data_IF_730209332075
#
_entry.id   IF_730209332075
#
_cell.length_a   1.000
_cell.length_b   1.000
_cell.length_c   1.000
_cell.angle_alpha   90.00
_cell.angle_beta   90.00
_cell.angle_gamma   90.00
#
_symmetry.space_group_name_H-M   'P 1'
#
loop_
_entity.id
_entity.type
_entity.pdbx_description
1 polymer ?
#
# COMPACT_ATOMS: atom_id res chain seq x y z
N UNK A 1 11.88 -5.61 -20.51
CA UNK A 1 12.57 -4.74 -20.04
C UNK A 1 11.85 -5.37 -18.45
N UNK A 2 10.54 -4.84 -18.10
CA UNK A 2 10.45 -4.65 -17.04
C UNK A 2 9.76 -5.79 -15.69
N UNK A 3 9.91 -6.69 -15.91
CA UNK A 3 10.04 -7.77 -15.04
C UNK A 3 11.50 -8.20 -14.64
N UNK A 4 12.40 -8.22 -14.99
CA UNK A 4 13.90 -7.90 -14.74
C UNK A 4 14.08 -7.20 -13.69
N UNK A 5 13.54 -5.95 -13.81
CA UNK A 5 13.65 -4.58 -13.00
C UNK A 5 12.91 -4.92 -11.51
N UNK A 6 11.65 -5.71 -11.36
CA UNK A 6 10.69 -5.71 -10.73
C UNK A 6 11.26 -6.97 -9.84
N UNK A 7 11.98 -8.13 -10.07
CA UNK A 7 12.57 -8.87 -9.25
C UNK A 7 13.64 -8.60 -8.76
N UNK A 8 14.58 -7.47 -9.36
CA UNK A 8 15.87 -7.27 -8.74
C UNK A 8 15.53 -6.10 -7.19
N UNK A 9 14.02 -5.51 -7.92
CA UNK A 9 13.35 -4.50 -6.99
C UNK A 9 13.22 -5.36 -5.38
N UNK A 10 12.48 -6.14 -5.27
CA UNK A 10 12.11 -7.68 -4.99
C UNK A 10 13.32 -7.97 -3.65
N UNK A 11 14.36 -8.12 -4.58
CA UNK A 11 15.59 -8.72 -4.46
C UNK A 11 16.34 -7.97 -3.34
N UNK A 12 16.50 -6.81 -3.71
CA UNK A 12 16.95 -5.96 -2.96
C UNK A 12 16.32 -5.47 -1.58
N UNK A 13 15.02 -5.26 -1.55
CA UNK A 13 13.95 -5.09 -0.57
C UNK A 13 13.88 -6.48 0.76
N UNK A 14 14.21 -7.56 0.35
CA UNK A 14 14.65 -8.47 1.11
C UNK A 14 15.99 -8.44 1.19
N UNK A 15 16.88 -8.10 0.94
CA UNK A 15 18.02 -7.80 1.29
C UNK A 15 18.10 -6.97 2.04
N UNK A 16 17.51 -5.81 2.23
CA UNK A 16 17.60 -4.09 2.99
C UNK A 16 17.33 -4.40 4.23
N UNK A 17 15.80 -5.24 4.05
CA UNK A 17 15.09 -5.70 5.20
C UNK A 17 16.21 -6.86 5.97
N UNK A 18 16.67 -7.75 5.67
CA UNK A 18 17.82 -9.07 5.89
C UNK A 18 18.57 -7.56 7.25
N UNK A 19 19.04 -7.03 6.12
CA UNK A 19 20.34 -6.14 6.90
C UNK A 19 19.70 -5.31 7.99
N UNK A 20 18.30 -4.82 7.82
CA UNK A 20 17.98 -3.99 9.41
C UNK A 20 17.89 -5.19 10.80
N UNK A 21 17.51 -6.11 10.20
CA UNK A 21 17.26 -7.18 11.57
C UNK A 21 18.58 -7.96 11.71
N UNK A 22 19.56 -7.76 11.08
CA UNK A 22 20.85 -7.94 11.82
C UNK A 22 21.65 -9.80 11.04
N UNK A 23 20.73 -9.96 10.40
CA UNK A 23 20.67 -10.93 9.37
C UNK A 23 22.48 -11.31 8.73
N UNK A 24 22.31 -10.19 7.90
CA UNK A 24 23.78 -10.12 6.93
C UNK A 24 24.38 -8.71 7.98
N UNK A 25 26.05 -8.96 7.45
CA UNK A 25 26.48 -7.72 7.43
C UNK A 25 26.49 -6.34 6.21
N UNK A 26 26.25 -5.45 6.82
CA UNK A 26 26.28 -4.38 5.66
C UNK A 26 27.32 -4.30 4.25
N UNK A 27 27.43 -4.45 3.58
CA UNK A 27 28.37 -4.45 2.69
C UNK A 27 29.46 -2.69 2.27
N UNK A 28 30.35 -2.51 3.39
CA UNK A 28 30.70 -1.20 3.03
C UNK A 28 31.45 -0.62 2.03
N UNK A 29 30.92 0.09 0.54
CA UNK A 29 31.89 0.56 -0.40
C UNK A 29 30.59 0.34 -1.89
N UNK A 30 29.87 1.45 -1.51
CA UNK A 30 29.21 2.00 -3.13
C UNK A 30 28.35 3.23 -2.42
N UNK A 31 29.71 4.28 -2.74
CA UNK A 31 29.60 5.94 -2.82
C UNK A 31 28.94 6.16 -4.24
N UNK A 32 27.92 6.75 -4.04
CA UNK A 32 27.20 7.72 -5.65
C UNK A 32 26.31 6.49 -6.60
N UNK A 33 25.78 6.04 -6.79
CA UNK A 33 24.83 6.38 -8.11
C UNK A 33 23.25 6.79 -7.06
N UNK A 34 22.49 7.80 -7.04
CA UNK A 34 21.43 8.54 -6.54
C UNK A 34 20.68 6.95 -6.43
N UNK A 35 20.30 5.82 -5.55
CA UNK A 35 19.67 5.40 -4.76
C UNK A 35 18.44 7.15 -4.30
N UNK A 36 17.85 7.06 -4.88
CA UNK A 36 16.51 7.88 -3.95
C UNK A 36 16.16 6.80 -3.03
N UNK A 37 16.21 7.10 -1.69
CA UNK A 37 16.50 6.20 -0.38
C UNK A 37 14.86 5.72 -0.48
N UNK A 38 14.16 4.86 -0.99
CA UNK A 38 13.25 4.08 -0.83
C UNK A 38 12.81 4.60 0.59
N UNK A 39 12.26 5.28 0.93
CA UNK A 39 11.89 5.63 2.26
C UNK A 39 10.67 4.36 3.05
N UNK A 40 10.84 3.55 2.61
CA UNK A 40 9.76 2.45 3.05
C UNK A 40 9.73 2.16 4.53
N UNK A 41 8.69 2.05 5.37
CA UNK A 41 8.73 1.24 6.55
C UNK A 41 7.67 0.80 6.68
N UNK A 42 7.86 -0.33 7.82
CA UNK A 42 6.85 -1.54 8.23
C UNK A 42 5.85 -0.82 9.43
N UNK A 43 5.03 -1.22 9.52
CA UNK A 43 4.18 -1.04 10.26
C UNK A 43 2.76 -2.14 10.56
N UNK A 44 2.24 -2.40 11.74
CA UNK A 44 1.14 -2.83 11.91
C UNK A 44 -0.14 -2.46 12.20
N UNK A 45 -0.85 -2.88 11.19
CA UNK A 45 -2.36 -1.70 10.81
C UNK A 45 -3.51 -2.86 11.08
N UNK A 46 -4.68 -2.68 11.50
CA UNK A 46 -6.24 -3.26 11.28
C UNK A 46 -6.42 -3.32 10.05
N UNK A 47 -6.57 -4.44 8.90
CA UNK A 47 -7.04 -4.47 7.72
C UNK A 47 -8.07 -4.59 7.63
N UNK A 48 -9.30 -4.05 7.13
CA UNK A 48 -10.48 -4.48 6.67
C UNK A 48 -10.97 -4.38 5.20
N UNK A 49 -12.02 -4.77 4.60
CA UNK A 49 -11.87 -4.58 2.77
C UNK A 49 -13.36 -4.06 2.56
N UNK A 50 -13.27 -3.44 1.73
CA UNK A 50 -14.71 -3.32 0.92
C UNK A 50 -14.76 -3.55 -1.01
N UNK A 51 -16.11 -3.70 -1.45
CA UNK A 51 -15.56 -3.50 -2.20
C UNK A 51 -16.58 -2.08 -3.57
N UNK A 52 -15.85 -1.85 -4.44
CA UNK A 52 -16.33 -0.63 -5.26
C UNK A 52 -17.52 -0.96 -5.57
N UNK A 53 -18.02 -1.85 -6.23
CA UNK A 53 -19.18 -2.65 -6.84
C UNK A 53 -20.76 -2.21 -5.96
N UNK A 54 -20.61 -1.92 -4.45
CA UNK A 54 -21.99 -2.57 -3.71
C UNK A 54 -22.42 -0.82 -3.84
N UNK A 55 -24.12 -1.34 -4.24
CA UNK A 55 -25.66 -0.56 -4.17
C UNK A 55 -25.20 0.13 -2.84
N UNK A 56 -24.84 1.73 -2.66
CA UNK A 56 -25.30 2.39 -1.56
C UNK A 56 -23.55 2.93 -1.05
N UNK A 57 -22.29 2.59 -1.51
CA UNK A 57 -21.48 2.76 -1.60
C UNK A 57 -21.49 4.50 -0.70
N UNK A 58 -21.03 5.18 0.07
CA UNK A 58 -21.10 6.47 0.76
C UNK A 58 -20.47 7.59 -0.10
N UNK A 59 -19.77 7.30 -1.65
CA UNK A 59 -19.50 8.04 -2.70
C UNK A 59 -20.16 7.58 -4.05
N UNK A 60 -20.90 6.48 -3.96
CA UNK A 60 -22.24 5.82 -5.55
C UNK A 60 -21.18 5.97 -6.73
N UNK A 61 -20.48 6.30 -6.72
CA UNK A 61 -19.63 6.89 -8.10
C UNK A 61 -18.56 5.29 -8.19
N UNK A 62 -18.26 4.63 -7.30
CA UNK A 62 -17.04 3.42 -7.84
C UNK A 62 -15.43 4.39 -7.55
N UNK A 63 -15.79 5.85 -7.58
CA UNK A 63 -14.33 6.74 -7.36
C UNK A 63 -13.77 6.88 -6.34
N UNK A 64 -12.40 6.25 -5.61
CA UNK A 64 -11.76 6.96 -4.48
C UNK A 64 -11.97 8.50 -4.31
N UNK A 65 -11.35 8.54 -3.13
CA UNK A 65 -11.29 9.95 -2.58
C UNK A 65 -10.20 10.99 -3.41
N UNK A 66 -9.37 10.79 -4.45
CA UNK A 66 -8.71 11.37 -5.54
C UNK A 66 -9.60 11.48 -6.87
N UNK A 67 -10.63 10.89 -6.54
CA UNK A 67 -11.45 10.97 -8.07
C UNK A 67 -11.13 10.72 -9.39
N UNK A 68 -9.87 9.24 -8.85
CA UNK A 68 -10.08 8.07 -9.56
C UNK A 68 -10.95 6.54 -9.96
N UNK A 69 -10.99 6.00 -10.32
CA UNK A 69 -11.98 4.94 -10.17
C UNK A 69 -11.02 3.42 -8.96
N UNK A 70 -11.58 3.59 -7.97
CA UNK A 70 -11.17 2.55 -7.02
C UNK A 70 -11.51 1.15 -7.91
N UNK A 71 -10.31 0.32 -8.00
CA UNK A 71 -9.86 -0.88 -8.58
C UNK A 71 -9.39 -1.61 -7.85
N UNK A 72 -10.08 -3.07 -7.74
CA UNK A 72 -10.06 -4.34 -6.94
C UNK A 72 -8.83 -4.49 -7.09
N UNK A 73 -8.01 -4.60 -5.66
CA UNK A 73 -6.77 -5.43 -5.84
C UNK A 73 -5.74 -4.29 -6.18
N UNK A 74 -5.83 -3.22 -6.09
CA UNK A 74 -4.70 -2.11 -6.54
C UNK A 74 -5.18 -0.71 -5.90
N UNK A 75 -6.26 -0.33 -5.24
CA UNK A 75 -6.87 0.61 -4.42
C UNK A 75 -6.88 -0.01 -2.58
N UNK A 76 -6.63 1.10 -1.97
CA UNK A 76 -6.23 0.89 -0.39
C UNK A 76 -6.99 2.21 -0.12
N UNK A 77 -7.67 2.33 0.88
CA UNK A 77 -8.28 3.30 1.63
C UNK A 77 -7.21 3.88 3.30
N UNK A 78 -6.84 4.60 3.37
CA UNK A 78 -5.88 4.79 4.28
C UNK A 78 -6.38 6.31 5.36
N UNK A 79 -6.18 6.46 6.51
CA UNK A 79 -5.86 7.60 6.54
C UNK A 79 -4.48 8.10 6.78
N UNK A 80 -4.85 9.67 5.67
CA UNK A 80 -3.90 10.45 5.38
C UNK A 80 -2.90 10.97 6.10
N UNK A 81 -3.42 11.67 7.44
CA UNK A 81 -2.66 11.26 8.47
C UNK A 81 -1.28 10.70 8.95
N UNK A 82 -1.46 9.08 8.50
CA UNK A 82 -0.72 8.24 9.10
C UNK A 82 -0.02 7.45 8.08
N UNK A 83 -0.88 7.26 6.47
CA UNK A 83 -0.45 6.71 5.92
C UNK A 83 -0.83 8.01 4.56
N UNK A 84 0.17 8.69 4.31
CA UNK A 84 0.02 9.90 3.19
C UNK A 84 -0.63 9.30 1.91
N UNK A 85 -1.48 10.30 1.21
CA UNK A 85 -2.15 9.64 -0.09
C UNK A 85 -0.59 9.72 -1.53
N UNK A 86 -0.86 8.57 -2.20
CA UNK A 86 -0.17 8.25 -3.14
C UNK A 86 1.49 7.11 -2.71
N UNK A 87 0.52 6.67 -1.45
CA UNK A 87 2.04 5.51 -0.88
C UNK A 87 1.35 4.68 -1.63
N UNK A 88 2.19 3.62 -1.95
CA UNK A 88 1.95 2.10 -2.65
C UNK A 88 2.17 1.73 -1.24
N UNK A 89 1.78 0.20 -0.85
CA UNK A 89 1.54 -0.41 0.07
C UNK A 89 1.46 -1.59 -0.37
N UNK A 90 2.38 -3.14 0.55
CA UNK A 90 1.94 -4.25 -0.33
C UNK A 90 1.63 -4.94 1.19
N UNK A 91 0.60 -5.52 0.79
CA UNK A 91 0.06 -6.35 1.67
C UNK A 91 0.10 -7.73 1.25
N UNK A 92 0.43 -8.23 2.49
CA UNK A 92 0.78 -9.52 2.24
C UNK A 92 -1.08 -10.74 1.89
N UNK A 93 -0.74 -11.38 0.71
CA UNK A 93 -1.60 -12.32 -0.02
C UNK A 93 -2.29 -11.54 -0.72
N UNK A 94 -2.00 -9.81 -1.11
CA UNK A 94 -2.49 -9.12 -1.98
C UNK A 94 -1.21 -8.82 -3.07
N UNK A 95 -0.63 -8.31 -2.36
CA UNK A 95 0.28 -7.74 -3.43
C UNK A 95 0.58 -5.99 -3.10
N UNK A 96 1.29 -5.31 -4.19
CA UNK A 96 1.26 -3.83 -4.02
C UNK A 96 0.00 -2.93 -4.30
N UNK A 97 -0.48 -2.08 -3.31
CA UNK A 97 -1.70 -1.54 -4.01
C UNK A 97 -1.80 0.11 -3.56
N UNK A 98 -2.12 1.02 -4.17
CA UNK A 98 -1.91 2.70 -4.45
C UNK A 98 -2.92 3.02 -3.01
N UNK A 99 -2.47 3.81 -2.03
CA UNK A 99 -3.12 4.57 -1.13
C UNK A 99 -3.96 5.54 -1.78
N UNK A 100 -4.76 5.89 -2.61
CA UNK A 100 -5.28 6.78 -3.19
C UNK A 100 -7.01 7.53 -2.71
N UNK A 101 -7.26 6.27 -2.07
CA UNK A 101 -8.65 6.35 -0.75
C UNK A 101 -9.07 6.40 0.44
N UNK A 102 -9.81 7.23 0.88
CA UNK A 102 -10.32 7.29 2.75
C UNK A 102 -11.46 6.61 2.76
N UNK A 103 -11.68 6.73 4.25
CA UNK A 103 -13.20 6.33 4.18
C UNK A 103 -12.75 7.17 6.25
N UNK A 104 -14.42 7.44 6.16
CA UNK A 104 -14.74 7.76 7.35
C UNK A 104 -14.76 6.93 8.64
N UNK A 105 -14.74 5.82 8.50
CA UNK A 105 -14.07 4.66 9.67
C UNK A 105 -12.69 4.46 9.54
N UNK A 106 -11.77 4.90 8.33
CA UNK A 106 -10.60 4.20 8.07
C UNK A 106 -9.74 5.58 8.64
N UNK A 107 -9.60 5.58 9.87
CA UNK A 107 -8.63 6.21 10.93
C UNK A 107 -7.81 5.65 11.85
N UNK A 108 -6.28 6.01 11.78
CA UNK A 108 -5.28 5.89 12.86
C UNK A 108 -4.76 4.92 11.62
N UNK A 109 -3.96 3.59 12.50
CA UNK A 109 -3.62 2.77 12.05
C UNK A 109 -4.43 1.36 11.33
N UNK A 110 -5.24 1.85 10.37
CA UNK A 110 -6.68 0.86 9.95
C UNK A 110 -6.40 1.31 8.38
N UNK A 111 -5.71 0.50 7.66
CA UNK A 111 -6.31 0.08 6.01
C UNK A 111 -8.05 -0.61 5.63
N UNK A 112 -8.58 0.02 4.55
CA UNK A 112 -9.33 -1.13 3.97
C UNK A 112 -8.81 -1.22 2.53
N UNK A 113 -8.99 -2.58 2.05
CA UNK A 113 -8.40 -3.31 0.85
C UNK A 113 -9.45 -2.83 0.26
N UNK A 114 -9.51 -2.89 -1.32
CA UNK A 114 -10.72 -2.79 -2.50
C UNK A 114 -10.42 -4.02 -2.72
N UNK A 115 -11.55 -4.86 -2.37
CA UNK A 115 -11.84 -6.22 -3.13
C UNK A 115 -13.19 -6.36 -4.20
N UNK A 116 -13.37 -7.34 -5.00
CA UNK A 116 -13.60 -7.46 -6.12
C UNK A 116 -15.24 -7.77 -5.70
N UNK A 117 -15.24 -8.76 -5.27
CA UNK A 117 -16.61 -9.26 -4.87
C UNK A 117 -17.05 -8.91 -3.10
N UNK A 118 -18.37 -9.38 -2.61
CA UNK A 118 -18.76 -9.09 -1.35
C UNK A 118 -17.92 -10.65 -0.33
N UNK A 119 -18.38 -11.85 -1.17
CA UNK A 119 -17.57 -13.03 -0.48
C UNK A 119 -16.56 -12.76 -0.13
N UNK A 120 -15.65 -12.28 -0.98
CA UNK A 120 -13.97 -11.79 -0.84
C UNK A 120 -13.70 -11.02 0.50
N UNK A 121 -14.57 -9.63 0.40
CA UNK A 121 -14.35 -9.32 1.83
C UNK A 121 -15.02 -9.73 3.23
N UNK A 122 -16.01 -10.85 3.10
CA UNK A 122 -16.28 -11.49 3.77
C UNK A 122 -15.57 -12.53 4.83
N UNK A 123 -14.67 -13.09 3.59
CA UNK A 123 -13.81 -14.34 3.85
C UNK A 123 -12.28 -13.17 4.43
N UNK A 124 -12.16 -12.45 3.92
CA UNK A 124 -10.42 -11.67 3.90
C UNK A 124 -10.94 -11.11 5.62
N UNK A 125 -12.61 -10.24 6.38
CA UNK A 125 -12.65 -10.26 7.41
C UNK A 125 -12.09 -8.93 8.08
N UNK A 126 -12.40 -9.01 9.47
CA UNK A 126 -10.79 -7.99 9.96
C UNK A 126 -9.89 -8.64 10.92
N UNK A 127 -8.76 -8.29 10.13
CA UNK A 127 -7.65 -8.69 11.13
C UNK A 127 -6.04 -7.71 10.82
N UNK A 128 -5.00 -7.92 11.98
CA UNK A 128 -3.86 -7.55 12.09
C UNK A 128 -2.80 -8.26 11.00
N UNK A 129 -2.30 -7.17 10.63
CA UNK A 129 -1.08 -7.40 9.50
C UNK A 129 -0.32 -6.33 9.90
N UNK A 130 0.66 -7.23 9.41
CA UNK A 130 1.92 -6.22 8.96
C UNK A 130 2.00 -5.83 7.59
N UNK A 131 2.21 -4.62 7.34
CA UNK A 131 2.42 -4.19 6.06
C UNK A 131 3.80 -2.99 5.33
N UNK A 132 4.01 -3.09 4.24
CA UNK A 132 5.33 -2.25 4.02
C UNK A 132 4.88 -1.41 3.51
N UNK A 133 4.80 0.22 4.05
CA UNK A 133 4.41 1.19 3.03
C UNK A 133 5.63 2.55 2.34
N UNK A 134 5.37 2.59 1.09
CA UNK A 134 6.24 3.28 0.81
C UNK A 134 5.89 4.18 0.05
N UNK A 135 6.18 5.42 0.97
CA UNK A 135 5.50 6.97 0.72
C UNK A 135 6.01 7.30 -0.89
N UNK A 136 4.92 8.85 -1.29
CA UNK A 136 5.41 9.15 -2.81
C UNK A 136 6.63 9.66 -2.90
N UNK A 137 7.63 10.01 -3.36
CA UNK A 137 8.90 10.63 -3.70
C UNK A 137 8.36 12.49 -4.09
N UNK A 138 6.96 12.48 -4.47
CA UNK A 138 6.41 13.76 -5.26
C UNK A 138 4.91 13.62 -4.29
N UNK A 139 4.38 14.96 -3.95
CA UNK A 139 3.37 15.99 -3.47
C UNK A 139 2.41 14.51 -4.65
N UNK A 140 1.29 13.93 -4.11
CA UNK A 140 0.47 13.01 -4.19
C UNK A 140 -0.72 14.36 -5.57
N UNK A 141 -1.16 14.29 -6.18
CA UNK A 141 -1.92 14.89 -7.06
C UNK A 141 -3.46 14.41 -6.99
N UNK A 142 -3.92 15.15 -6.55
CA UNK A 142 -5.84 14.31 -6.55
C UNK A 142 -5.99 14.91 -8.57
N UNK A 143 -6.94 14.09 -8.65
CA UNK A 143 -7.97 14.37 -9.80
C UNK A 143 -9.37 14.65 -9.94
N UNK A 144 -9.15 16.35 -9.66
CA UNK A 144 -10.84 17.01 -9.54
C UNK A 144 -10.30 18.10 -10.38
#
# INVERSE_FOLDING_TARGET
MKVLTMVVMMLLAMQQMAIAIGKIPALEGMKNNSVAETRGYVMTVTATAYTPFEPGMTSGTGLAYDGRPAIPYKTVAVDPDVIPLGSRVWVPGIGFMLCHDTGNLIKGNIIDVCLETEEEMIQWGRKTLEILVIPPDKPYLMNW
#
